data_IF_632753507546
#
_entry.id   IF_632753507546
#
_cell.length_a   1.000
_cell.length_b   1.000
_cell.length_c   1.000
_cell.angle_alpha   90.00
_cell.angle_beta   90.00
_cell.angle_gamma   90.00
#
_symmetry.space_group_name_H-M   'P 1'
#
loop_
_entity.id
_entity.type
_entity.pdbx_description
1 polymer ?
#
# COMPACT_ATOMS: atom_id res chain seq x y z
N UNK A 1 -17.22 -1.41 -11.00
CA UNK A 1 -18.17 -2.60 -9.70
C UNK A 1 -17.53 -2.43 -8.52
N UNK A 2 -18.90 -2.84 -7.74
CA UNK A 2 -18.18 -2.73 -6.50
C UNK A 2 -18.39 -4.04 -5.77
N UNK A 3 -17.54 -3.90 -4.11
CA UNK A 3 -17.09 -4.92 -3.53
C UNK A 3 -17.94 -5.62 -2.52
N UNK A 4 -18.35 -6.87 -2.76
CA UNK A 4 -19.54 -7.62 -2.21
C UNK A 4 -18.66 -8.66 -1.10
N UNK A 5 -18.93 -8.61 0.02
CA UNK A 5 -18.49 -9.74 0.92
C UNK A 5 -19.34 -10.75 0.80
N UNK A 6 -18.93 -12.04 0.60
CA UNK A 6 -20.04 -13.35 0.05
C UNK A 6 -19.30 -14.72 0.45
N UNK A 7 -20.12 -15.89 0.64
CA UNK A 7 -19.93 -17.03 1.44
C UNK A 7 -19.20 -17.65 0.25
N UNK A 8 -18.84 -17.42 -0.64
CA UNK A 8 -17.85 -18.00 -1.76
C UNK A 8 -16.55 -18.30 -1.28
N UNK A 9 -16.40 -19.43 -1.52
CA UNK A 9 -15.31 -19.84 -1.13
C UNK A 9 -13.75 -19.25 -1.73
N UNK A 10 -14.10 -18.79 -2.78
CA UNK A 10 -13.07 -18.36 -3.73
C UNK A 10 -13.67 -16.94 -4.10
N UNK A 11 -12.16 -15.72 -4.10
CA UNK A 11 -12.30 -14.62 -4.94
C UNK A 11 -12.59 -14.80 -6.75
N UNK A 12 -13.92 -14.42 -6.74
CA UNK A 12 -14.69 -13.93 -8.08
C UNK A 12 -14.84 -12.82 -8.55
N UNK A 13 -15.22 -12.20 -9.97
CA UNK A 13 -15.25 -11.10 -10.48
C UNK A 13 -16.68 -11.51 -11.21
N UNK A 14 -17.39 -10.55 -11.32
CA UNK A 14 -18.74 -10.68 -12.48
C UNK A 14 -18.64 -9.31 -13.08
N UNK A 15 -19.82 -8.92 -14.06
CA UNK A 15 -19.61 -7.81 -14.46
C UNK A 15 -20.04 -6.56 -13.37
N UNK A 16 -20.61 -6.77 -12.76
CA UNK A 16 -21.16 -5.83 -11.75
C UNK A 16 -20.39 -5.92 -10.18
N UNK A 17 -19.63 -6.84 -9.91
CA UNK A 17 -19.07 -6.96 -8.47
C UNK A 17 -17.39 -7.28 -8.64
N UNK A 18 -17.03 -6.92 -7.68
CA UNK A 18 -15.91 -7.89 -6.72
C UNK A 18 -16.27 -8.54 -5.64
N UNK A 19 -16.18 -10.01 -5.93
CA UNK A 19 -17.02 -10.18 -4.67
C UNK A 19 -15.46 -11.19 -3.64
N UNK A 20 -15.56 -10.56 -2.68
CA UNK A 20 -14.44 -11.37 -1.32
C UNK A 20 -15.17 -11.89 -0.62
N UNK A 21 -14.57 -13.20 -0.58
CA UNK A 21 -15.11 -14.35 0.47
C UNK A 21 -14.81 -13.84 1.95
N UNK A 22 -15.85 -13.93 3.08
CA UNK A 22 -16.02 -13.69 4.18
C UNK A 22 -15.28 -14.47 4.98
N UNK A 23 -14.55 -15.35 4.79
CA UNK A 23 -13.38 -15.86 5.27
C UNK A 23 -12.27 -15.38 5.05
N UNK A 24 -11.92 -14.35 4.39
CA UNK A 24 -11.03 -13.74 3.89
C UNK A 24 -10.93 -12.53 5.13
N UNK A 25 -10.41 -12.82 6.30
CA UNK A 25 -11.17 -11.87 7.65
C UNK A 25 -9.34 -10.83 8.19
N UNK A 26 -8.68 -11.86 7.71
CA UNK A 26 -6.93 -11.16 8.17
C UNK A 26 -6.53 -10.42 7.11
N UNK A 27 -6.20 -8.83 7.56
CA UNK A 27 -5.34 -8.15 6.67
C UNK A 27 -4.13 -7.94 7.41
N UNK A 28 -3.17 -8.56 5.95
CA UNK A 28 -1.73 -8.09 6.22
C UNK A 28 -0.98 -6.61 5.58
N UNK A 29 -0.99 -5.61 7.18
CA UNK A 29 -0.12 -4.22 6.80
C UNK A 29 1.27 -4.43 6.64
N UNK A 30 1.91 -3.62 6.08
CA UNK A 30 3.32 -3.21 5.78
C UNK A 30 3.67 -1.62 5.87
N UNK A 31 4.87 -1.28 6.14
CA UNK A 31 5.71 -0.14 5.78
C UNK A 31 6.27 0.23 5.06
N UNK A 32 6.91 0.91 4.01
CA UNK A 32 7.87 1.05 3.13
C UNK A 32 8.24 2.38 3.68
N UNK A 33 9.61 2.55 4.16
CA UNK A 33 10.27 3.79 4.88
C UNK A 33 11.02 4.48 3.48
N UNK A 34 10.61 5.64 3.39
CA UNK A 34 11.03 6.70 2.60
C UNK A 34 12.48 6.76 3.15
N UNK A 35 13.03 7.14 2.17
CA UNK A 35 14.60 7.64 2.75
C UNK A 35 14.84 8.99 3.27
N UNK A 36 14.99 9.35 4.44
CA UNK A 36 14.59 10.60 4.83
C UNK A 36 15.40 11.40 4.40
N UNK A 37 16.11 11.66 3.81
CA UNK A 37 17.43 12.13 2.49
C UNK A 37 16.69 12.90 1.81
N UNK A 38 15.85 12.21 0.78
CA UNK A 38 15.55 12.01 -0.11
C UNK A 38 14.07 12.96 0.24
N UNK A 39 13.50 12.66 1.27
CA UNK A 39 12.55 13.31 1.24
C UNK A 39 12.42 14.91 2.20
N UNK A 40 13.23 15.18 2.80
CA UNK A 40 13.85 16.24 3.60
C UNK A 40 14.57 17.28 2.82
N UNK A 41 15.05 17.05 1.64
CA UNK A 41 15.18 18.02 0.10
C UNK A 41 16.15 19.29 0.83
N UNK A 42 16.81 19.60 1.81
CA UNK A 42 16.93 20.73 1.67
C UNK A 42 18.91 19.83 2.45
N UNK A 43 18.88 19.00 2.50
CA UNK A 43 20.51 18.24 3.50
C UNK A 43 21.36 18.02 2.29
N UNK A 44 20.85 17.76 0.42
CA UNK A 44 21.79 16.82 0.10
C UNK A 44 21.44 17.12 -1.19
N UNK A 45 22.43 17.87 -2.39
CA UNK A 45 22.46 18.20 -3.38
C UNK A 45 21.56 17.59 -4.80
N UNK A 46 20.01 17.61 -4.41
CA UNK A 46 19.62 16.87 -5.47
C UNK A 46 19.27 17.71 -7.06
N UNK A 47 20.47 17.40 -7.77
CA UNK A 47 20.03 18.28 -8.58
C UNK A 47 19.17 18.87 -9.33
N UNK A 48 18.79 19.80 -9.90
CA UNK A 48 17.87 20.90 -10.13
C UNK A 48 17.51 20.01 -11.46
N UNK A 49 18.13 19.51 -12.32
CA UNK A 49 17.32 18.87 -13.40
C UNK A 49 16.93 17.44 -12.94
N UNK A 50 16.63 17.05 -11.83
CA UNK A 50 15.66 16.18 -11.38
C UNK A 50 14.19 16.72 -10.60
N UNK A 51 14.16 17.90 -10.27
CA UNK A 51 13.28 18.63 -9.81
C UNK A 51 12.84 19.50 -11.23
N UNK A 52 12.59 18.62 -11.99
CA UNK A 52 11.33 19.29 -13.16
C UNK A 52 10.29 20.58 -12.71
N UNK A 53 10.44 21.90 -12.87
CA UNK A 53 9.54 22.63 -12.37
C UNK A 53 8.18 22.36 -11.61
N UNK A 54 8.12 21.74 -10.68
CA UNK A 54 6.91 20.99 -10.21
C UNK A 54 6.92 20.35 -9.47
N UNK A 55 7.97 19.06 -9.52
CA UNK A 55 8.27 18.01 -8.22
C UNK A 55 8.92 18.76 -7.00
N UNK A 56 7.65 18.56 -6.55
CA UNK A 56 8.60 18.97 -4.63
C UNK A 56 9.36 17.99 -4.31
N UNK A 57 10.54 18.71 -3.39
CA UNK A 57 11.69 17.65 -2.89
C UNK A 57 10.67 16.31 -2.52
N UNK A 58 10.81 15.32 -2.16
CA UNK A 58 10.54 14.27 -2.13
C UNK A 58 9.44 13.13 -2.85
N UNK A 59 9.43 14.00 -3.77
CA UNK A 59 8.77 13.09 -5.00
C UNK A 59 9.39 12.15 -5.43
N UNK A 60 10.59 11.88 -5.63
CA UNK A 60 11.79 10.79 -5.86
C UNK A 60 11.74 9.55 -4.50
N UNK A 61 11.59 10.07 -3.31
CA UNK A 61 11.98 9.16 -2.53
C UNK A 61 10.22 8.23 -2.37
N UNK A 62 9.43 8.66 -2.63
CA UNK A 62 7.68 8.66 -2.69
C UNK A 62 8.04 7.35 -3.96
N UNK A 63 8.16 8.02 -4.90
CA UNK A 63 8.14 7.05 -6.13
C UNK A 63 9.06 5.44 -5.91
N UNK A 64 10.23 5.76 -5.17
CA UNK A 64 11.14 4.76 -5.34
C UNK A 64 10.39 3.64 -3.87
N UNK A 65 9.97 4.37 -2.94
CA UNK A 65 9.41 3.20 -2.25
C UNK A 65 7.60 2.67 -2.89
N UNK A 66 6.74 3.53 -3.81
CA UNK A 66 5.92 2.82 -4.06
C UNK A 66 6.41 1.52 -5.20
N UNK A 67 7.48 1.73 -6.16
CA UNK A 67 8.55 0.51 -6.50
C UNK A 67 8.77 -0.22 -6.16
N UNK A 68 9.38 -0.68 -4.65
CA UNK A 68 9.87 -1.39 -3.70
C UNK A 68 8.48 -2.01 -2.99
N UNK A 69 7.38 -1.34 -2.53
CA UNK A 69 5.84 -1.79 -2.16
C UNK A 69 5.20 -2.62 -3.49
N UNK A 70 5.60 -2.11 -4.39
CA UNK A 70 4.80 -3.54 -5.29
C UNK A 70 5.75 -4.71 -5.75
N UNK A 71 6.41 -4.72 -5.69
CA UNK A 71 7.99 -5.80 -5.83
C UNK A 71 7.45 -6.84 -4.43
N UNK A 72 7.28 -6.27 -3.32
CA UNK A 72 6.83 -6.65 -1.79
C UNK A 72 5.53 -7.22 -1.66
N UNK A 73 4.53 -6.71 -2.28
CA UNK A 73 3.13 -7.25 -2.60
C UNK A 73 3.22 -8.28 -3.59
N UNK A 74 4.17 -8.49 -4.38
CA UNK A 74 3.82 -9.67 -5.57
C UNK A 74 4.68 -10.80 -4.47
N UNK A 75 5.89 -10.65 -3.94
CA UNK A 75 6.32 -11.69 -3.40
C UNK A 75 5.75 -11.80 -2.00
N UNK A 76 4.94 -11.11 -1.56
CA UNK A 76 3.87 -11.53 -0.34
C UNK A 76 2.64 -12.76 -1.31
N UNK A 77 2.26 -12.21 -1.89
CA UNK A 77 0.97 -12.87 -2.30
C UNK A 77 1.37 -14.27 -3.06
N UNK A 78 2.67 -14.30 -3.51
CA UNK A 78 3.06 -15.64 -4.11
C UNK A 78 3.70 -16.45 -2.80
N UNK A 79 4.14 -15.90 -2.01
CA UNK A 79 4.41 -16.64 -1.08
C UNK A 79 3.06 -17.37 -0.02
N UNK A 80 2.08 -16.22 -0.22
CA UNK A 80 0.42 -17.39 0.78
C UNK A 80 0.46 -17.80 -0.31
N UNK A 81 0.13 -17.92 -1.58
CA UNK A 81 -0.16 -18.67 -2.84
C UNK A 81 0.24 -20.19 -2.45
N UNK A 82 1.86 -19.86 -2.38
CA UNK A 82 2.48 -21.70 -2.11
C UNK A 82 2.10 -22.05 -0.66
N UNK A 83 1.89 -21.11 -0.12
CA UNK A 83 1.24 -21.93 1.06
C UNK A 83 0.00 -22.67 1.18
N UNK A 84 -0.73 -21.96 -0.01
CA UNK A 84 -2.33 -22.29 -0.29
C UNK A 84 -3.55 -21.27 0.21
N UNK A 85 -2.87 -20.26 0.71
CA UNK A 85 -4.13 -19.22 0.87
C UNK A 85 -4.35 -18.09 -0.04
N UNK A 86 -5.45 -17.87 -0.17
CA UNK A 86 -5.28 -16.70 -1.17
C UNK A 86 -5.62 -15.58 -0.26
N UNK A 87 -4.67 -14.77 -1.47
CA UNK A 87 -4.76 -12.95 -0.97
C UNK A 87 -5.37 -12.10 -2.31
N UNK A 88 -5.65 -10.86 -1.33
CA UNK A 88 -6.20 -10.21 -2.32
C UNK A 88 -4.97 -8.87 -2.46
N UNK A 89 -4.94 -8.13 -3.07
CA UNK A 89 -3.49 -6.99 -3.29
C UNK A 89 -4.70 -5.25 -3.07
N UNK A 90 -4.34 -5.04 -1.83
CA UNK A 90 -4.68 -3.92 -1.28
C UNK A 90 -3.76 -2.63 -2.49
N UNK A 91 -3.82 -2.49 -3.35
CA UNK A 91 -2.88 -1.60 -3.80
C UNK A 91 -3.43 -0.02 -3.82
N UNK A 92 -2.87 0.79 -3.36
CA UNK A 92 -2.58 2.11 -3.17
C UNK A 92 -4.72 2.70 -2.85
N UNK A 93 -5.13 2.96 -1.99
CA UNK A 93 -6.65 3.08 -1.22
C UNK A 93 -7.62 2.24 -2.17
N UNK A 94 -7.41 1.73 -3.34
CA UNK A 94 -8.50 0.92 -4.30
C UNK A 94 -9.64 0.10 -3.77
N UNK A 95 -9.08 -0.79 -2.63
CA UNK A 95 -9.87 -1.54 -1.98
C UNK A 95 -10.13 -1.10 -0.91
N UNK A 96 -9.56 -0.89 0.42
CA UNK A 96 -8.92 0.00 1.71
C UNK A 96 -8.34 0.56 1.90
N UNK A 97 -8.50 1.93 3.00
CA UNK A 97 -7.84 3.15 3.27
C UNK A 97 -6.74 2.54 4.02
N UNK A 98 -5.12 2.87 3.43
CA UNK A 98 -3.99 2.96 4.06
C UNK A 98 -4.12 2.87 5.34
N UNK A 99 -4.48 4.23 5.82
CA UNK A 99 -4.06 5.21 6.92
C UNK A 99 -5.14 3.98 8.14
N UNK A 100 -6.57 4.15 8.25
CA UNK A 100 -7.06 3.63 9.25
C UNK A 100 -6.46 1.70 8.88
N UNK A 101 -6.01 1.15 8.39
CA UNK A 101 -5.43 0.08 8.17
C UNK A 101 -4.39 -0.19 9.22
N UNK A 102 -3.24 0.93 8.99
CA UNK A 102 -1.87 0.74 9.37
C UNK A 102 -2.10 1.30 10.98
N UNK A 103 -3.06 1.82 11.71
CA UNK A 103 -3.41 2.40 12.30
C UNK A 103 -3.71 0.98 13.53
N UNK A 104 -4.52 0.45 12.82
CA UNK A 104 -5.17 -1.12 13.49
C UNK A 104 -4.36 -2.08 13.59
N UNK A 105 -3.60 -2.25 12.65
CA UNK A 105 -1.99 -3.34 12.54
C UNK A 105 -1.34 -2.63 13.69
N UNK A 106 -1.31 -1.31 13.84
CA UNK A 106 -0.16 -1.51 15.15
C UNK A 106 1.01 -0.81 14.44
N UNK A 107 1.32 -0.14 13.18
CA UNK A 107 2.46 0.12 12.39
C UNK A 107 2.44 1.51 13.20
N UNK A 108 1.85 2.45 13.49
CA UNK A 108 1.84 3.52 14.42
C UNK A 108 0.75 4.71 15.00
N UNK A 109 0.41 5.46 14.92
CA UNK A 109 -0.56 6.68 15.28
C UNK A 109 -1.37 6.80 14.22
N UNK A 110 -2.13 7.08 14.25
CA UNK A 110 -3.16 8.34 13.10
C UNK A 110 -3.12 10.02 13.35
N UNK A 111 -2.04 10.62 12.55
CA UNK A 111 -1.86 12.09 13.25
C UNK A 111 -2.89 12.93 12.56
N UNK A 112 -2.51 14.30 12.91
CA UNK A 112 -3.21 15.27 12.49
C UNK A 112 -3.33 15.61 10.76
N UNK A 113 -2.05 15.00 10.37
CA UNK A 113 -2.08 14.65 8.89
C UNK A 113 -2.42 14.01 7.82
N UNK A 114 -3.87 13.19 8.58
CA UNK A 114 -4.15 12.07 8.17
C UNK A 114 -3.70 11.14 7.52
N UNK A 115 -2.29 10.68 8.09
CA UNK A 115 -1.74 9.74 7.81
C UNK A 115 -0.99 9.33 9.43
N UNK A 116 -0.69 8.04 9.25
CA UNK A 116 0.05 7.15 9.95
C UNK A 116 1.34 7.90 10.11
N UNK A 117 1.77 8.12 11.40
CA UNK A 117 3.27 8.49 12.04
C UNK A 117 3.76 7.30 12.38
N UNK A 118 4.76 6.54 12.13
CA UNK A 118 5.86 6.06 12.42
C UNK A 118 6.88 6.10 13.05
#
# INVERSE_FOLDING_TARGET
KEYQFTDDEKLSENDTAWKIPNKLNNMLTYSMLNCTELCLGNTLSIPKYLASDGVGNGAIGTLVAYQRSFIANFQLQNFLHSLGYQSVRGASYNICPSTPFGTLAGIGEHARMATVIV
#
